data_IF_301974796189
#
_entry.id   IF_301974796189
#
_cell.length_a   1.000
_cell.length_b   1.000
_cell.length_c   1.000
_cell.angle_alpha   90.00
_cell.angle_beta   90.00
_cell.angle_gamma   90.00
#
_symmetry.space_group_name_H-M   'P 1'
#
loop_
_entity.id
_entity.type
_entity.pdbx_description
1 polymer ?
#
# COMPACT_ATOMS: atom_id res chain seq x y z
N UNK A 1 -13.99 -14.65 -8.02
CA UNK A 1 -13.24 -14.41 -7.71
C UNK A 1 -13.84 -12.99 -7.64
N UNK A 2 -13.65 -12.59 -6.31
CA UNK A 2 -14.53 -10.79 -6.22
C UNK A 2 -13.09 -10.18 -6.48
N UNK A 3 -13.40 -9.26 -7.45
CA UNK A 3 -11.89 -8.14 -7.96
C UNK A 3 -11.49 -7.17 -6.90
N UNK A 4 -10.33 -7.38 -7.26
CA UNK A 4 -9.63 -6.57 -6.02
C UNK A 4 -9.81 -5.16 -5.75
N UNK A 5 -10.62 -4.03 -7.11
CA UNK A 5 -11.16 -3.32 -6.73
C UNK A 5 -12.00 -3.12 -5.64
N UNK A 6 -13.54 -4.05 -5.85
CA UNK A 6 -14.37 -3.87 -5.43
C UNK A 6 -14.23 -4.52 -3.86
N UNK A 7 -13.44 -4.83 -3.46
CA UNK A 7 -12.98 -5.45 -2.38
C UNK A 7 -12.17 -4.27 -1.32
N UNK A 8 -11.42 -3.31 -2.32
CA UNK A 8 -11.24 -2.25 -1.66
C UNK A 8 -11.75 -1.26 -1.22
N UNK A 9 -12.93 -0.73 -2.44
CA UNK A 9 -14.15 -0.28 -2.37
C UNK A 9 -14.71 -0.38 -1.06
N UNK A 10 -15.09 -1.99 -0.54
CA UNK A 10 -16.11 -2.05 0.53
C UNK A 10 -15.24 -2.20 1.73
N UNK A 11 -13.98 -1.76 1.72
CA UNK A 11 -13.10 -1.84 2.77
C UNK A 11 -13.29 -0.33 2.80
N UNK A 12 -12.76 0.71 2.16
CA UNK A 12 -13.26 2.09 2.36
C UNK A 12 -14.43 2.37 2.71
N UNK A 13 -15.28 1.97 2.02
CA UNK A 13 -16.87 1.80 2.67
C UNK A 13 -16.88 1.72 4.00
N UNK A 14 -16.65 0.83 4.21
CA UNK A 14 -16.89 0.37 6.26
C UNK A 14 -15.91 1.33 6.85
N UNK A 15 -15.01 1.94 6.90
CA UNK A 15 -13.75 2.93 7.07
C UNK A 15 -14.93 4.10 7.31
N UNK A 16 -15.00 4.66 6.19
CA UNK A 16 -16.31 5.59 6.18
C UNK A 16 -17.08 5.64 7.19
N UNK A 17 -17.85 4.78 7.27
CA UNK A 17 -19.33 4.18 8.49
C UNK A 17 -18.66 4.54 9.73
N UNK A 18 -17.16 4.38 10.02
CA UNK A 18 -16.77 4.06 11.17
C UNK A 18 -16.37 5.17 12.15
N UNK A 19 -16.50 6.60 11.40
CA UNK A 19 -15.70 7.56 11.66
C UNK A 19 -16.94 8.73 11.38
N UNK A 20 -16.90 9.79 12.49
CA UNK A 20 -17.85 11.03 12.09
C UNK A 20 -16.87 12.26 12.22
N UNK A 21 -15.54 11.82 11.48
CA UNK A 21 -14.44 13.48 10.97
C UNK A 21 -15.25 13.32 9.91
N UNK A 22 -15.07 15.05 9.67
CA UNK A 22 -14.94 15.60 8.59
C UNK A 22 -14.21 14.82 6.87
N UNK A 23 -14.57 14.30 6.06
CA UNK A 23 -13.98 13.75 4.74
C UNK A 23 -12.77 13.83 4.64
N UNK A 24 -12.26 15.73 5.00
CA UNK A 24 -11.48 15.75 4.76
C UNK A 24 -10.23 14.79 5.47
N UNK A 25 -10.15 15.36 7.16
CA UNK A 25 -9.42 14.60 8.42
C UNK A 25 -9.31 13.23 7.83
N UNK A 26 -10.99 12.27 7.70
CA UNK A 26 -10.89 11.06 7.82
C UNK A 26 -9.69 10.67 6.57
N UNK A 27 -9.28 11.35 5.03
CA UNK A 27 -8.54 10.70 4.27
C UNK A 27 -7.23 11.15 4.31
N UNK A 28 -6.95 12.29 5.69
CA UNK A 28 -5.68 12.54 5.80
C UNK A 28 -5.07 11.80 7.05
N UNK A 29 -6.31 10.61 8.11
CA UNK A 29 -5.58 9.92 8.81
C UNK A 29 -5.24 8.72 8.22
N UNK A 30 -6.25 8.35 6.94
CA UNK A 30 -5.92 7.26 5.82
C UNK A 30 -4.44 7.31 5.46
N UNK A 31 -4.07 8.63 4.45
CA UNK A 31 -2.94 8.82 4.34
C UNK A 31 -1.51 8.52 5.59
N UNK A 32 -1.57 8.75 6.80
CA UNK A 32 -0.91 8.71 7.94
C UNK A 32 -0.91 7.04 8.19
N UNK A 33 -1.99 5.92 7.89
CA UNK A 33 -1.86 4.82 8.27
C UNK A 33 -0.56 4.32 7.38
N UNK A 34 -0.34 4.66 5.94
CA UNK A 34 0.67 3.89 5.20
C UNK A 34 2.11 4.32 5.66
N UNK A 35 2.32 5.23 7.10
CA UNK A 35 3.47 5.32 8.05
C UNK A 35 3.82 4.10 8.86
N UNK A 36 1.97 3.97 9.22
CA UNK A 36 2.16 3.37 10.38
C UNK A 36 2.05 1.77 9.50
N UNK A 37 1.66 1.06 8.90
CA UNK A 37 2.04 -0.34 8.29
C UNK A 37 3.88 -0.06 7.59
N UNK A 38 4.53 0.84 7.31
CA UNK A 38 5.25 0.55 7.21
C UNK A 38 6.22 0.75 7.71
N UNK A 39 5.94 1.22 9.18
CA UNK A 39 6.66 0.93 10.44
C UNK A 39 6.57 -0.47 10.97
N UNK A 40 5.18 -1.27 10.60
CA UNK A 40 5.25 -2.51 10.92
C UNK A 40 6.09 -3.62 10.11
N UNK A 41 6.13 -3.07 8.76
CA UNK A 41 7.05 -3.28 8.01
C UNK A 41 8.78 -3.56 8.52
N UNK A 42 9.16 -2.69 9.10
CA UNK A 42 10.42 -1.87 9.53
C UNK A 42 10.03 -3.31 10.98
N UNK A 43 9.36 -3.15 11.67
CA UNK A 43 9.53 -4.20 13.31
C UNK A 43 9.44 -5.85 12.53
N UNK A 44 8.56 -5.87 11.43
CA UNK A 44 8.89 -7.27 10.86
C UNK A 44 10.23 -7.62 10.73
N UNK A 45 10.89 -7.07 9.44
CA UNK A 45 12.09 -6.96 9.05
C UNK A 45 13.16 -7.13 10.65
N UNK A 46 12.80 -6.47 11.38
CA UNK A 46 14.01 -6.24 12.68
C UNK A 46 13.53 -7.24 13.66
N UNK A 47 12.37 -7.60 13.52
CA UNK A 47 12.00 -9.18 13.94
C UNK A 47 12.61 -10.45 13.22
N UNK A 48 12.21 -10.25 12.05
CA UNK A 48 12.90 -11.67 10.89
C UNK A 48 14.35 -11.91 11.10
N UNK A 49 14.87 -10.51 11.34
CA UNK A 49 16.61 -10.92 11.08
C UNK A 49 17.18 -10.92 12.69
N UNK A 50 16.20 -10.97 14.13
CA UNK A 50 16.69 -11.15 15.34
C UNK A 50 17.26 -10.57 15.37
N UNK A 51 17.39 -8.97 15.04
CA UNK A 51 17.87 -7.96 15.52
C UNK A 51 17.02 -7.27 16.86
N UNK A 52 15.81 -7.79 17.17
CA UNK A 52 15.57 -6.69 18.64
C UNK A 52 15.85 -7.56 19.92
N UNK A 53 16.64 -6.99 20.18
CA UNK A 53 17.80 -7.41 21.70
C UNK A 53 16.77 -7.92 22.70
N UNK A 54 15.33 -7.57 22.46
CA UNK A 54 14.41 -7.94 23.39
C UNK A 54 13.74 -8.82 23.42
N UNK A 55 13.53 -9.38 22.07
CA UNK A 55 12.27 -10.35 21.35
C UNK A 55 13.37 -11.34 20.47
N UNK A 56 14.38 -11.10 20.10
CA UNK A 56 15.08 -12.15 19.49
C UNK A 56 14.42 -12.11 18.17
N UNK A 57 14.16 -13.56 17.41
CA UNK A 57 13.29 -13.87 16.34
C UNK A 57 11.53 -13.76 16.44
N UNK A 58 11.29 -12.55 16.91
CA UNK A 58 10.19 -12.65 17.20
C UNK A 58 9.15 -12.96 16.00
N UNK A 59 9.48 -12.60 14.74
CA UNK A 59 8.67 -12.75 12.95
C UNK A 59 9.21 -13.56 12.51
N UNK A 60 8.82 -13.91 11.21
CA UNK A 60 9.42 -14.48 10.00
C UNK A 60 9.33 -13.72 9.13
N UNK A 61 9.84 -14.23 7.66
CA UNK A 61 9.86 -13.44 6.45
C UNK A 61 8.37 -13.63 5.57
N UNK A 62 7.63 -14.55 6.55
CA UNK A 62 5.92 -14.69 5.51
C UNK A 62 5.20 -13.37 6.33
N UNK A 63 5.69 -13.47 7.83
CA UNK A 63 5.37 -11.81 8.57
C UNK A 63 5.66 -10.80 7.67
N UNK A 64 6.79 -10.49 7.40
CA UNK A 64 7.17 -9.27 6.38
C UNK A 64 6.25 -9.30 5.18
N UNK A 65 6.12 -10.39 4.73
CA UNK A 65 5.39 -10.47 2.98
C UNK A 65 3.70 -10.08 3.37
N UNK A 66 3.27 -10.56 4.71
CA UNK A 66 1.76 -9.77 5.36
C UNK A 66 1.61 -8.24 5.80
N UNK A 67 2.89 -7.74 6.32
CA UNK A 67 3.25 -6.21 6.33
C UNK A 67 2.84 -5.48 5.35
N UNK A 68 3.26 -5.97 3.93
CA UNK A 68 3.95 -5.73 2.76
C UNK A 68 2.27 -5.28 2.26
N UNK A 69 1.85 -6.46 2.08
CA UNK A 69 0.32 -6.77 1.27
C UNK A 69 -0.43 -5.37 1.84
N UNK A 70 -0.40 -5.33 3.95
CA UNK A 70 -1.31 -4.17 4.32
C UNK A 70 -0.87 -3.06 3.86
N UNK A 71 0.83 -2.68 3.65
CA UNK A 71 1.34 -0.95 2.92
C UNK A 71 0.22 -0.89 1.77
N UNK A 72 0.29 -1.94 0.99
CA UNK A 72 -0.53 -2.46 -0.41
C UNK A 72 -1.85 -1.81 -0.44
N UNK A 73 -2.42 -2.42 0.60
CA UNK A 73 -3.85 -2.57 0.58
C UNK A 73 -4.14 -0.98 1.47
N UNK A 74 -3.74 -0.47 2.00
CA UNK A 74 -3.61 1.26 3.00
C UNK A 74 -3.28 1.42 1.90
N UNK A 75 -2.47 1.88 0.98
CA UNK A 75 -2.44 2.44 -0.13
C UNK A 75 -3.47 2.65 -1.40
N UNK A 76 -4.00 1.37 -1.86
CA UNK A 76 -5.36 1.92 -2.36
C UNK A 76 -6.47 1.90 -2.08
N UNK A 77 -6.91 1.72 -0.39
CA UNK A 77 -8.17 2.52 0.27
C UNK A 77 -7.94 3.88 0.25
N UNK A 78 -6.30 4.12 0.37
CA UNK A 78 -6.34 5.75 0.70
C UNK A 78 -6.52 6.46 -0.84
N UNK A 79 -6.22 5.97 -1.97
CA UNK A 79 -6.26 6.20 -3.19
C UNK A 79 -7.98 6.40 -3.68
N UNK A 80 -9.07 5.03 -2.78
CA UNK A 80 -9.99 4.98 -3.05
C UNK A 80 -10.59 5.98 -2.08
N UNK A 81 -10.32 6.36 -1.12
CA UNK A 81 -10.97 7.65 -0.79
C UNK A 81 -10.80 8.85 -0.97
N UNK A 82 -9.52 8.98 -2.16
CA UNK A 82 -9.49 10.06 -2.59
C UNK A 82 -9.91 10.36 -3.80
N UNK A 83 -10.11 9.61 -4.15
CA UNK A 83 -10.82 9.57 -5.96
C UNK A 83 -11.66 8.12 -6.33
N UNK A 84 -12.93 8.30 -6.64
CA UNK A 84 -13.63 7.32 -7.11
C UNK A 84 -13.15 6.66 -8.24
N UNK A 85 -12.33 6.91 -8.97
CA UNK A 85 -11.70 6.95 -10.19
C UNK A 85 -10.50 5.77 -9.71
N UNK A 86 -10.22 5.47 -8.57
CA UNK A 86 -8.94 4.85 -8.35
C UNK A 86 -8.34 4.05 -8.91
N UNK A 87 -9.23 3.33 -9.56
CA UNK A 87 -8.41 1.49 -9.94
C UNK A 87 -7.97 2.16 -11.56
N UNK A 88 -9.19 3.23 -12.03
CA UNK A 88 -8.24 3.81 -13.94
C UNK A 88 -7.38 4.85 -13.96
N UNK A 89 -6.78 5.23 -12.62
CA UNK A 89 -5.72 6.14 -12.10
C UNK A 89 -4.56 5.41 -11.74
N UNK A 90 -4.74 4.46 -11.09
CA UNK A 90 -3.47 3.44 -10.76
C UNK A 90 -3.35 2.60 -11.67
N UNK A 91 -4.09 2.49 -12.60
CA UNK A 91 -3.59 1.49 -13.98
C UNK A 91 -2.95 2.36 -15.07
N UNK A 92 -3.43 3.81 -15.27
CA UNK A 92 -2.40 4.72 -16.12
C UNK A 92 -1.19 5.18 -15.68
N UNK A 93 -1.25 4.80 -14.23
CA UNK A 93 0.06 5.48 -13.14
C UNK A 93 0.93 3.95 -14.05
N UNK A 94 0.28 2.80 -14.02
CA UNK A 94 0.86 1.46 -14.68
C UNK A 94 1.73 1.88 -16.03
N UNK A 95 0.41 2.32 -16.58
CA UNK A 95 1.13 2.02 -18.31
C UNK A 95 2.25 3.16 -18.38
N UNK A 96 1.82 4.41 -17.43
CA UNK A 96 3.01 5.38 -17.75
C UNK A 96 4.24 4.70 -17.04
N UNK A 97 4.57 4.08 -16.27
CA UNK A 97 5.29 3.26 -15.78
C UNK A 97 6.19 1.98 -16.95
N UNK A 98 5.17 1.63 -17.35
CA UNK A 98 5.68 1.06 -18.48
C UNK A 98 6.50 1.16 -19.83
N UNK A 99 5.72 2.58 -20.21
CA UNK A 99 6.26 3.53 -21.30
C UNK A 99 7.68 3.66 -21.08
N UNK A 100 7.97 4.50 -19.78
CA UNK A 100 9.07 4.90 -19.17
C UNK A 100 10.33 3.94 -19.23
N UNK A 101 10.00 2.35 -19.22
CA UNK A 101 11.17 1.33 -18.50
C UNK A 101 11.73 0.96 -20.52
N UNK A 102 10.31 0.57 -21.15
CA UNK A 102 10.25 0.58 -22.24
C UNK A 102 11.78 1.73 -23.56
N UNK A 103 11.37 2.93 -23.32
CA UNK A 103 12.36 3.69 -23.73
C UNK A 103 13.91 3.84 -23.03
N UNK A 104 13.29 3.50 -21.76
CA UNK A 104 15.11 3.37 -21.16
C UNK A 104 15.76 2.50 -21.82
N UNK A 105 15.34 1.27 -21.51
CA UNK A 105 16.11 -0.20 -22.31
C UNK A 105 16.34 -0.09 -23.76
N UNK A 106 15.58 0.62 -24.88
CA UNK A 106 15.63 1.28 -26.28
C UNK A 106 16.98 2.20 -26.04
N UNK A 107 16.67 2.94 -25.49
CA UNK A 107 18.20 3.95 -25.22
C UNK A 107 19.29 3.45 -24.86
N UNK A 108 19.26 2.43 -24.13
CA UNK A 108 20.44 1.82 -23.65
C UNK A 108 20.92 0.66 -25.33
N UNK A 109 20.13 0.12 -25.51
CA UNK A 109 20.38 -0.45 -26.66
C UNK A 109 20.76 -0.14 -27.99
N UNK A 110 20.67 1.00 -28.01
CA UNK A 110 21.47 2.36 -29.14
C UNK A 110 22.59 2.46 -28.95
N UNK A 111 23.06 2.49 -27.34
CA UNK A 111 24.58 3.29 -27.33
C UNK A 111 25.52 2.25 -27.60
#
# INVERSE_FOLDING_TARGET
>A
MTDTWQTIARLAGRLEDHSTLPREQRILLQLLKIQEEAGEVAEAVIGAMGQNPRKGHSHTWKDVEAEICDVIVTGMVALTRMNSEAATVFQRHMEGLVARDQNEAEGAAAQ
#
